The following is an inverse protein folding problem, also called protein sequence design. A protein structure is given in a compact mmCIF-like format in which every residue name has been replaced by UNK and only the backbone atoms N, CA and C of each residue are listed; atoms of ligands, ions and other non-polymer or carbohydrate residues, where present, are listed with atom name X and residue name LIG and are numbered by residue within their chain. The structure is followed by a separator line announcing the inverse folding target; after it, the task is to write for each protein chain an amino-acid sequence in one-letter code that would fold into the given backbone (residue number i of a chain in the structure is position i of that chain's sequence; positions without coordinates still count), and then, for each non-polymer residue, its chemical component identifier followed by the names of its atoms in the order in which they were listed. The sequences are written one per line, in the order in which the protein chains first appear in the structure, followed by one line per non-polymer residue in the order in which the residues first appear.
data_IF_449800800761
#
_entry.id   IF_449800800761
#
_cell.length_a   1.000
_cell.length_b   1.000
_cell.length_c   1.000
_cell.angle_alpha   90.00
_cell.angle_beta   90.00
_cell.angle_gamma   90.00
#
_symmetry.space_group_name_H-M   'P 1'
#
loop_
_entity.id
_entity.type
_entity.pdbx_description
1 polymer ?
#
# COMPACT_ATOMS: atom_id res chain seq x y z
N UNK A 1 -41.43 -11.09 27.78
CA UNK A 1 -40.48 -11.31 27.63
C UNK A 1 -40.10 -9.87 26.67
N UNK A 2 -39.56 -9.25 26.88
CA UNK A 2 -37.81 -8.99 26.98
C UNK A 2 -37.12 -9.61 25.95
N UNK A 3 -36.39 -9.03 25.00
CA UNK A 3 -34.98 -8.32 25.25
C UNK A 3 -34.62 -7.20 24.43
N UNK A 4 -34.10 -5.99 24.89
CA UNK A 4 -33.34 -4.73 23.99
C UNK A 4 -32.29 -5.67 24.31
N UNK A 5 -31.71 -5.54 22.82
CA UNK A 5 -30.00 -6.15 22.43
C UNK A 5 -29.52 -5.00 22.05
N UNK A 6 -28.90 -3.80 22.86
CA UNK A 6 -28.20 -3.18 22.91
C UNK A 6 -26.37 -3.93 22.75
N UNK A 7 -26.42 -3.54 21.43
CA UNK A 7 -24.85 -4.33 21.40
C UNK A 7 -24.31 -3.32 21.94
N UNK A 8 -23.49 -3.28 23.05
CA UNK A 8 -22.41 -2.48 23.18
C UNK A 8 -20.87 -2.62 23.02
N UNK A 9 -20.73 -1.94 21.84
CA UNK A 9 -19.21 -2.48 21.47
C UNK A 9 -18.36 -1.39 22.44
N UNK A 10 -17.96 -2.52 23.55
CA UNK A 10 -16.85 -1.97 24.45
C UNK A 10 -15.35 -1.57 23.34
N UNK A 11 -15.16 -0.76 22.82
CA UNK A 11 -13.50 -0.25 22.96
C UNK A 11 -12.83 0.02 23.75
N UNK A 12 -11.95 -1.41 24.64
CA UNK A 12 -11.33 -0.86 25.49
C UNK A 12 -10.00 -0.81 24.65
N UNK A 13 -10.18 0.62 25.06
CA UNK A 13 -8.88 2.07 24.48
C UNK A 13 -7.69 0.94 24.97
N UNK A 14 -6.69 0.71 23.99
CA UNK A 14 -5.15 0.25 24.57
C UNK A 14 -5.01 1.98 24.29
N UNK A 15 -4.29 2.34 25.52
CA UNK A 15 -3.31 3.28 25.51
C UNK A 15 -2.30 2.76 25.13
N UNK A 16 -1.57 2.63 24.35
CA UNK A 16 -0.29 2.52 24.23
C UNK A 16 0.43 3.23 24.05
N UNK A 17 1.86 3.42 24.70
CA UNK A 17 2.43 4.89 24.80
C UNK A 17 3.39 5.15 23.60
N UNK A 18 3.93 6.85 23.58
CA UNK A 18 4.61 7.38 22.72
C UNK A 18 5.88 6.66 22.80
N UNK A 19 6.26 5.89 22.32
CA UNK A 19 7.31 5.14 21.62
C UNK A 19 6.78 4.73 19.86
N UNK A 20 5.70 5.46 19.75
CA UNK A 20 5.96 5.03 17.92
C UNK A 20 6.49 5.99 17.20
N UNK A 21 7.88 5.21 17.36
CA UNK A 21 8.76 6.13 16.58
C UNK A 21 8.98 5.27 15.53
N UNK A 22 8.06 5.64 14.42
CA UNK A 22 8.53 5.21 13.23
C UNK A 22 7.90 3.10 12.75
N UNK A 23 6.96 3.62 13.07
CA UNK A 23 6.17 1.73 12.52
C UNK A 23 6.52 1.80 10.86
N UNK A 24 7.13 0.75 10.83
CA UNK A 24 7.67 0.72 9.18
C UNK A 24 6.59 0.89 8.24
N UNK A 25 6.82 1.45 7.56
CA UNK A 25 5.73 1.51 6.33
C UNK A 25 6.31 1.02 5.13
N UNK A 26 5.17 -0.17 4.56
CA UNK A 26 5.71 -1.07 3.49
C UNK A 26 4.71 -0.68 2.33
N UNK A 27 5.08 -0.26 1.32
CA UNK A 27 4.42 -0.37 -0.35
C UNK A 27 4.80 -1.62 -0.73
N UNK A 28 3.27 -2.03 -1.18
CA UNK A 28 3.92 -3.28 -1.88
C UNK A 28 3.84 -3.46 -3.21
N UNK A 29 4.03 -3.24 -4.53
CA UNK A 29 3.86 -2.97 -5.80
C UNK A 29 3.45 -4.93 -6.31
N UNK A 30 2.81 -4.44 -7.17
CA UNK A 30 2.11 -5.41 -7.87
C UNK A 30 3.02 -5.17 -9.16
N UNK A 31 3.86 -6.53 -9.64
CA UNK A 31 4.94 -6.56 -10.83
C UNK A 31 4.35 -7.28 -11.97
N UNK A 32 3.41 -7.99 -11.88
CA UNK A 32 3.13 -8.50 -12.71
C UNK A 32 1.85 -7.91 -13.95
N UNK A 33 1.59 -6.54 -13.27
CA UNK A 33 1.17 -5.54 -13.87
C UNK A 33 0.80 -5.18 -15.00
N UNK A 34 0.39 -5.23 -16.25
CA UNK A 34 0.69 -5.01 -17.49
C UNK A 34 0.20 -3.49 -17.63
N UNK A 35 0.92 -2.64 -18.60
CA UNK A 35 0.42 -1.36 -19.08
C UNK A 35 -1.06 -1.08 -19.35
N UNK A 36 -1.77 -0.03 -19.99
CA UNK A 36 -3.11 0.06 -20.35
C UNK A 36 -3.41 -0.51 -21.77
N UNK A 37 -2.17 -0.99 -22.42
CA UNK A 37 -2.11 -1.54 -23.68
C UNK A 37 -2.04 -3.13 -23.36
N UNK A 38 -2.33 -3.93 -22.08
CA UNK A 38 -2.25 -5.06 -21.73
C UNK A 38 -0.53 -6.04 -22.53
N UNK A 39 0.35 -5.05 -22.61
CA UNK A 39 1.30 -5.93 -23.28
C UNK A 39 2.17 -6.88 -22.14
N UNK A 40 2.29 -7.85 -22.74
CA UNK A 40 3.48 -8.85 -22.15
C UNK A 40 4.83 -8.43 -22.13
N UNK A 41 5.39 -7.24 -22.54
CA UNK A 41 6.54 -7.15 -22.59
C UNK A 41 7.42 -6.97 -21.62
N UNK A 42 8.63 -7.33 -21.14
CA UNK A 42 9.26 -7.12 -20.27
C UNK A 42 10.42 -5.90 -20.80
N UNK A 43 10.94 -5.13 -19.33
CA UNK A 43 10.27 -5.34 -17.98
C UNK A 43 8.80 -4.54 -17.86
N UNK A 44 7.95 -5.86 -17.59
CA UNK A 44 6.76 -4.95 -17.11
C UNK A 44 6.19 -3.70 -16.87
N UNK A 45 5.16 -3.10 -16.89
CA UNK A 45 4.73 -1.74 -16.73
C UNK A 45 4.53 -1.79 -14.85
N UNK A 46 4.03 -2.98 -14.19
CA UNK A 46 4.16 -2.97 -12.82
C UNK A 46 6.13 -3.34 -12.15
N UNK A 47 6.93 -3.78 -13.10
CA UNK A 47 8.46 -4.03 -12.79
C UNK A 47 8.48 -2.61 -12.60
N UNK A 48 8.54 -1.97 -13.88
CA UNK A 48 8.73 -0.05 -13.82
C UNK A 48 8.56 0.40 -13.21
N UNK A 49 7.28 0.62 -12.53
CA UNK A 49 6.80 1.29 -11.04
C UNK A 49 7.24 0.83 -9.77
N UNK A 50 7.79 -0.53 -9.83
CA UNK A 50 8.04 -1.34 -8.52
C UNK A 50 9.64 -0.70 -8.37
N UNK A 51 10.40 -0.50 -9.94
CA UNK A 51 11.73 0.38 -9.68
C UNK A 51 11.68 1.72 -9.27
N UNK A 52 10.60 2.45 -10.16
CA UNK A 52 10.48 4.03 -9.70
C UNK A 52 9.98 4.00 -8.52
N UNK A 53 9.18 3.26 -7.76
CA UNK A 53 8.77 3.67 -6.35
C UNK A 53 10.04 3.17 -5.73
N UNK A 54 11.40 2.62 -5.61
CA UNK A 54 12.35 2.50 -5.13
C UNK A 54 13.43 3.53 -5.16
N UNK A 55 13.50 4.13 -6.19
CA UNK A 55 14.58 5.16 -6.06
C UNK A 55 13.56 5.88 -5.74
N UNK A 56 11.89 6.60 -5.61
CA UNK A 56 11.30 7.44 -4.89
C UNK A 56 11.74 7.31 -3.18
N UNK A 57 11.89 6.16 -2.57
CA UNK A 57 11.93 5.73 -1.55
C UNK A 57 13.51 6.33 -0.50
N UNK A 58 14.29 6.38 -1.62
CA UNK A 58 15.70 6.13 -1.38
C UNK A 58 15.36 7.53 -0.62
N UNK A 59 16.45 7.03 0.85
CA UNK A 59 16.51 8.05 2.02
C UNK A 59 15.19 8.12 3.28
N UNK A 60 14.17 7.42 2.66
CA UNK A 60 12.95 7.48 3.39
C UNK A 60 13.28 6.29 4.51
N UNK A 61 12.16 6.22 5.59
CA UNK A 61 12.21 4.82 6.44
C UNK A 61 11.25 4.08 5.86
N UNK A 62 10.83 3.76 4.66
CA UNK A 62 9.89 2.97 3.72
C UNK A 62 10.30 1.79 3.06
N UNK A 63 10.21 0.64 3.34
CA UNK A 63 10.17 -0.33 2.67
C UNK A 63 9.11 -0.96 1.66
N UNK A 64 9.90 -1.20 0.21
CA UNK A 64 9.53 -1.54 -1.07
C UNK A 64 9.57 -2.66 -1.26
N UNK A 65 8.31 -3.53 -1.00
CA UNK A 65 8.32 -5.17 -1.73
C UNK A 65 7.44 -5.49 -3.15
N UNK A 66 7.45 -6.17 -4.25
CA UNK A 66 7.21 -6.21 -5.36
C UNK A 66 6.13 -7.79 -4.83
N UNK A 67 5.33 -7.66 -5.41
CA UNK A 67 4.76 -9.27 -5.53
C UNK A 67 4.29 -9.65 -6.90
N UNK A 68 4.07 -11.00 -7.07
CA UNK A 68 3.39 -11.41 -8.47
C UNK A 68 2.33 -10.82 -8.51
N UNK A 69 1.00 -10.47 -7.86
CA UNK A 69 0.02 -10.29 -8.37
C UNK A 69 -0.96 -9.63 -6.81
N UNK A 70 -1.34 -8.51 -6.63
CA UNK A 70 -2.42 -7.73 -5.64
C UNK A 70 -3.89 -8.30 -6.24
N UNK A 71 -4.33 -8.97 -7.17
CA UNK A 71 -5.76 -9.28 -7.75
C UNK A 71 -6.39 -7.74 -8.17
N UNK A 72 -6.26 -7.14 -8.16
CA UNK A 72 -6.77 -5.56 -8.50
C UNK A 72 -6.52 -5.39 -9.87
N UNK A 73 -6.72 -6.61 -10.73
CA UNK A 73 -6.44 -6.22 -12.13
C UNK A 73 -7.02 -5.54 -13.30
N UNK A 74 -8.51 -5.04 -12.63
CA UNK A 74 -9.44 -4.21 -13.26
C UNK A 74 -9.01 -2.39 -12.88
N UNK A 75 -8.35 -2.47 -11.78
CA UNK A 75 -7.55 -0.90 -11.56
C UNK A 75 -5.97 -1.07 -11.98
N UNK A 76 -5.46 -1.39 -12.93
CA UNK A 76 -4.15 -1.42 -13.14
C UNK A 76 -3.43 -0.37 -13.33
N UNK A 77 -2.37 0.08 -12.96
CA UNK A 77 -0.86 -0.31 -12.51
C UNK A 77 -1.90 -0.50 -10.98
N UNK A 78 -1.11 -1.18 -10.05
CA UNK A 78 -2.00 -1.37 -8.55
C UNK A 78 -0.39 -1.69 -7.45
N UNK A 79 -1.14 -0.69 -6.54
CA UNK A 79 0.19 -1.45 -5.10
C UNK A 79 -0.50 -0.96 -3.56
N UNK A 80 -0.23 -1.60 -3.00
CA UNK A 80 -0.41 -1.36 -1.58
C UNK A 80 0.14 -0.89 -0.67
N UNK A 81 -0.69 0.04 0.49
CA UNK A 81 0.67 0.34 1.56
C UNK A 81 -0.24 0.32 2.80
N UNK A 82 0.65 -0.35 3.67
CA UNK A 82 0.86 -1.09 5.07
C UNK A 82 1.65 -0.34 6.28
N UNK A 83 1.20 -0.23 7.16
CA UNK A 83 1.53 0.10 8.30
C UNK A 83 1.01 -0.29 9.51
N UNK A 84 1.58 -1.23 9.98
CA UNK A 84 1.27 -2.07 11.31
C UNK A 84 0.30 -1.39 12.02
N UNK A 85 -0.55 -2.35 12.84
CA UNK A 85 -1.92 -1.02 14.05
C UNK A 85 -2.74 -0.36 12.93
N UNK A 86 -2.34 -0.83 11.57
CA UNK A 86 -3.23 0.68 10.77
C UNK A 86 -4.30 -0.24 9.68
N UNK A 87 -4.97 0.89 8.86
CA UNK A 87 -5.78 0.50 8.18
C UNK A 87 -4.67 0.11 6.56
N UNK A 88 -4.54 -1.04 5.87
CA UNK A 88 -4.12 -1.41 4.96
C UNK A 88 -4.82 -0.60 3.40
N UNK A 89 -3.92 0.11 2.95
CA UNK A 89 -5.24 0.70 1.51
C UNK A 89 -4.27 0.30 0.32
N UNK A 90 -5.30 0.04 -0.70
CA UNK A 90 -4.92 -0.31 -1.97
C UNK A 90 -5.19 1.01 -3.12
N UNK A 91 -4.70 1.00 -3.58
CA UNK A 91 -4.50 2.12 -4.94
C UNK A 91 -4.25 1.38 -6.40
N UNK A 92 -5.45 1.88 -7.35
CA UNK A 92 -5.15 1.16 -8.76
C UNK A 92 -5.09 2.20 -9.68
N UNK A 93 -5.03 1.88 -10.76
CA UNK A 93 -5.13 3.51 -12.30
C UNK A 93 -3.57 4.17 -11.98
N UNK A 94 -2.46 3.53 -11.48
CA UNK A 94 -0.93 4.16 -11.17
C UNK A 94 -0.88 3.95 -12.50
N UNK A 95 0.48 5.23 -12.78
CA UNK A 95 1.26 4.42 -14.01
C UNK A 95 2.65 4.48 -13.23
N UNK A 96 3.47 4.03 -14.29
CA UNK A 96 4.88 3.52 -14.55
C UNK A 96 5.59 4.35 -13.75
N UNK A 97 5.51 5.83 -13.33
CA UNK A 97 6.25 7.17 -12.90
C UNK A 97 5.58 7.45 -11.71
N UNK A 98 4.50 7.13 -10.88
CA UNK A 98 3.55 7.16 -9.84
C UNK A 98 4.76 6.63 -8.53
N UNK A 99 6.07 6.32 -8.85
CA UNK A 99 6.40 5.64 -7.91
C UNK A 99 6.35 6.62 -6.49
N UNK A 100 6.60 8.24 -6.84
CA UNK A 100 6.68 9.35 -5.58
C UNK A 100 5.62 10.01 -5.10
N UNK A 101 4.52 9.14 -5.84
CA UNK A 101 3.06 9.82 -4.96
C UNK A 101 2.94 8.43 -3.78
N UNK A 102 3.45 7.22 -4.02
CA UNK A 102 3.66 6.04 -3.19
C UNK A 102 4.45 6.27 -2.26
N UNK A 103 4.98 7.46 -1.77
CA UNK A 103 6.03 7.44 -0.67
C UNK A 103 6.08 8.75 -0.37
N UNK A 104 4.82 9.87 -0.89
CA UNK A 104 4.86 11.32 -0.42
C UNK A 104 5.43 11.34 1.08
N UNK A 105 6.13 12.24 1.20
CA UNK A 105 7.15 12.81 2.31
C UNK A 105 6.43 13.83 3.63
N UNK A 106 4.91 14.37 2.95
CA UNK A 106 4.14 15.00 3.41
C UNK A 106 3.15 14.96 4.59
N UNK A 107 3.23 13.33 4.90
CA UNK A 107 2.04 12.76 5.33
C UNK A 107 2.89 12.85 7.26
N UNK A 108 2.92 13.63 7.86
CA UNK A 108 3.24 13.54 9.13
C UNK A 108 2.37 14.75 10.23
#
# INVERSE_FOLDING_TARGET
MERDSSFSAETAGVLSGDDDALADVTVIVCASCRDETGSDGHPRAGELLAEDTRRAALGDNIRIRSVECLGNCKRRLSAAILRDGCWSYVFGDLTATSGADLVAKDIA
#
